data_IF_289921794436
#
_entry.id   IF_289921794436
#
_cell.length_a   1.000
_cell.length_b   1.000
_cell.length_c   1.000
_cell.angle_alpha   90.00
_cell.angle_beta   90.00
_cell.angle_gamma   90.00
#
_symmetry.space_group_name_H-M   'P 1'
#
loop_
_entity.id
_entity.type
_entity.pdbx_description
1 polymer ?
#
# COMPACT_ATOMS: atom_id res chain seq x y z
N UNK A 1 31.33 -30.43 -9.59
CA UNK A 1 30.64 -29.02 -8.52
C UNK A 1 31.33 -27.64 -9.19
N UNK A 2 29.57 -27.81 -8.57
CA UNK A 2 29.24 -26.25 -9.39
C UNK A 2 28.56 -25.67 -8.63
N UNK A 3 28.75 -24.22 -8.07
CA UNK A 3 28.10 -23.68 -6.45
C UNK A 3 27.18 -23.06 -7.55
N UNK A 4 26.29 -23.29 -6.26
CA UNK A 4 24.86 -22.50 -6.52
C UNK A 4 25.50 -21.02 -6.31
N UNK A 5 24.44 -20.15 -7.10
CA UNK A 5 24.24 -18.43 -6.25
C UNK A 5 23.65 -17.97 -5.19
N UNK A 6 24.52 -17.63 -4.27
CA UNK A 6 23.68 -17.23 -3.11
C UNK A 6 22.44 -15.91 -3.33
N UNK A 7 20.96 -16.48 -2.76
CA UNK A 7 20.31 -15.57 -2.87
C UNK A 7 20.38 -14.35 -2.26
N UNK A 8 21.00 -13.63 -2.48
CA UNK A 8 20.49 -12.09 -1.67
C UNK A 8 19.12 -11.81 -1.57
N UNK A 9 18.95 -12.07 0.06
CA UNK A 9 17.28 -11.48 0.53
C UNK A 9 16.63 -9.88 0.62
N UNK A 10 15.69 -9.22 0.11
CA UNK A 10 15.45 -8.23 0.04
C UNK A 10 15.76 -7.14 1.14
N UNK A 11 16.59 -6.29 0.47
CA UNK A 11 17.17 -5.21 1.51
C UNK A 11 16.23 -4.28 1.89
N UNK A 12 15.27 -4.19 3.43
CA UNK A 12 14.20 -2.92 3.46
C UNK A 12 14.85 -2.25 3.71
N UNK A 13 15.20 -1.43 2.69
CA UNK A 13 15.39 -0.11 2.59
C UNK A 13 14.15 0.65 3.15
N UNK A 14 14.13 1.52 4.55
CA UNK A 14 13.56 2.08 4.93
C UNK A 14 12.53 3.22 4.13
N UNK A 15 11.39 2.85 3.90
CA UNK A 15 10.50 3.91 3.65
C UNK A 15 10.61 5.85 4.39
N UNK A 16 10.83 6.15 3.88
CA UNK A 16 10.74 8.06 4.44
C UNK A 16 9.12 8.26 3.97
N UNK A 17 8.03 8.67 4.19
CA UNK A 17 7.57 9.43 3.23
C UNK A 17 7.24 11.05 4.31
N UNK A 18 7.34 11.68 3.31
CA UNK A 18 6.93 12.90 3.52
C UNK A 18 5.91 13.26 3.25
N UNK A 19 4.61 13.76 3.77
CA UNK A 19 3.38 14.61 3.25
C UNK A 19 3.60 15.88 2.95
N UNK A 20 3.52 16.22 1.76
CA UNK A 20 3.42 17.84 1.05
C UNK A 20 1.64 17.54 0.77
N UNK A 21 0.92 18.69 1.50
CA UNK A 21 0.07 19.14 1.79
C UNK A 21 -1.17 19.08 0.41
N UNK A 22 -2.05 18.52 1.34
CA UNK A 22 -3.58 19.71 0.82
C UNK A 22 -4.18 19.61 2.49
N UNK A 23 -4.78 20.48 2.54
CA UNK A 23 -5.60 20.83 3.81
C UNK A 23 -6.96 20.72 4.01
N UNK A 24 -7.22 19.87 2.57
CA UNK A 24 -8.44 19.21 2.64
C UNK A 24 -8.58 17.94 3.77
N UNK A 25 -9.44 18.34 4.86
CA UNK A 25 -9.57 17.51 5.72
C UNK A 25 -10.94 15.92 5.46
N UNK A 26 -9.65 15.53 4.55
CA UNK A 26 -10.28 14.72 3.28
C UNK A 26 -8.36 13.48 2.97
N UNK A 27 -9.37 12.11 2.48
CA UNK A 27 -8.48 10.87 2.41
C UNK A 27 -8.85 10.14 0.99
N UNK A 28 -8.21 9.53 0.48
CA UNK A 28 -8.91 8.68 -0.22
C UNK A 28 -8.13 7.42 -0.01
N UNK A 29 -8.83 6.21 -0.37
CA UNK A 29 -8.90 4.98 -0.41
C UNK A 29 -8.56 4.13 -1.70
N UNK A 30 -7.68 3.85 -2.29
CA UNK A 30 -6.86 3.13 -3.36
C UNK A 30 -7.08 2.26 -3.40
N UNK A 31 -7.39 1.13 -4.70
CA UNK A 31 -7.28 -0.36 -4.62
C UNK A 31 -6.71 -0.19 -5.74
N UNK A 32 -5.12 -0.51 -5.69
CA UNK A 32 -4.21 -0.90 -6.67
C UNK A 32 -4.96 -2.51 -7.30
N UNK A 33 -4.14 -2.71 -8.70
CA UNK A 33 -3.83 -3.84 -9.18
C UNK A 33 -2.29 -4.40 -8.65
N UNK A 34 -2.43 -5.56 -8.10
CA UNK A 34 -1.65 -6.27 -7.37
C UNK A 34 -0.22 -6.86 -7.82
N UNK A 35 -0.58 -6.60 -9.10
CA UNK A 35 0.41 -7.49 -9.89
C UNK A 35 1.26 -6.30 -10.77
N UNK A 36 0.58 -5.39 -10.57
CA UNK A 36 1.77 -4.34 -10.72
C UNK A 36 0.82 -2.59 -10.51
N UNK A 37 2.10 -1.93 -9.59
CA UNK A 37 1.46 -1.12 -8.80
C UNK A 37 2.00 0.27 -9.68
N UNK A 38 2.65 0.08 -10.71
CA UNK A 38 2.75 1.19 -11.70
C UNK A 38 1.57 1.90 -12.42
N UNK A 39 0.42 0.82 -12.62
CA UNK A 39 -0.32 1.16 -12.99
C UNK A 39 -1.24 2.17 -12.28
N UNK A 40 -2.21 3.09 -13.05
CA UNK A 40 -3.39 3.63 -12.44
C UNK A 40 -4.29 2.76 -11.31
N UNK A 41 -4.33 2.93 -10.10
CA UNK A 41 -5.91 2.64 -8.96
C UNK A 41 -6.63 2.27 -10.19
N UNK A 42 -7.00 0.72 -9.63
CA UNK A 42 -8.50 0.32 -10.54
C UNK A 42 -9.41 0.76 -9.52
N UNK A 43 -9.70 1.36 -8.70
CA UNK A 43 -10.67 2.19 -7.95
C UNK A 43 -10.20 2.85 -6.92
N UNK A 44 -10.53 4.08 -7.22
CA UNK A 44 -10.41 5.06 -5.70
C UNK A 44 -11.86 5.74 -4.97
N UNK A 45 -11.57 5.28 -4.15
CA UNK A 45 -12.62 6.00 -3.04
C UNK A 45 -12.26 7.57 -2.07
N UNK A 46 -12.84 8.43 -2.71
CA UNK A 46 -13.01 9.62 -2.02
C UNK A 46 -13.76 9.56 -0.54
N UNK A 47 -13.20 9.92 0.31
CA UNK A 47 -13.40 10.01 1.78
C UNK A 47 -13.63 11.55 1.94
N UNK A 48 -14.89 11.42 2.83
CA UNK A 48 -15.28 13.29 2.89
C UNK A 48 -14.60 13.61 4.12
N UNK A 49 -13.58 13.29 4.96
CA UNK A 49 -13.43 13.35 6.16
C UNK A 49 -11.83 12.42 6.04
N UNK A 50 -10.54 13.06 6.66
CA UNK A 50 -8.94 12.54 7.15
C UNK A 50 -8.92 11.58 7.89
N UNK A 51 -8.55 10.25 7.92
CA UNK A 51 -8.34 8.95 8.12
C UNK A 51 -6.92 9.54 9.20
N UNK A 52 -6.94 9.28 10.36
CA UNK A 52 -5.72 9.05 10.96
C UNK A 52 -4.66 8.34 10.63
N UNK A 53 -3.47 8.33 10.53
CA UNK A 53 -2.62 7.85 10.43
C UNK A 53 -2.50 6.84 11.52
N UNK A 54 -2.20 5.36 10.67
CA UNK A 54 -2.10 4.13 11.68
C UNK A 54 -1.16 3.31 11.11
N UNK A 55 -0.66 2.38 11.59
CA UNK A 55 0.37 1.26 11.53
C UNK A 55 -0.17 -0.71 10.63
N UNK A 56 -1.26 -0.58 10.72
CA UNK A 56 -1.92 -1.94 10.47
C UNK A 56 -3.00 -1.32 10.21
N UNK A 57 -3.59 -2.72 9.28
CA UNK A 57 -5.08 -2.48 9.10
C UNK A 57 -4.78 -4.00 8.39
N UNK A 58 -5.97 -4.81 8.49
CA UNK A 58 -6.60 -6.32 7.59
C UNK A 58 -7.19 -6.22 6.78
N UNK A 59 -8.10 -6.78 6.07
CA UNK A 59 -9.13 -7.43 5.06
C UNK A 59 -9.59 -8.60 5.67
N UNK A 60 -10.55 -8.44 5.69
CA UNK A 60 -11.47 -9.87 5.89
C UNK A 60 -12.38 -10.48 4.95
N UNK A 61 -12.42 -11.10 4.21
CA UNK A 61 -13.45 -11.79 2.93
C UNK A 61 -14.71 -11.40 3.55
N UNK A 62 -16.10 -11.17 3.49
CA UNK A 62 -17.11 -11.61 3.62
C UNK A 62 -17.70 -13.52 3.27
N UNK A 63 -17.40 -13.83 4.08
CA UNK A 63 -17.69 -15.73 3.97
C UNK A 63 -19.22 -15.70 4.31
N UNK A 64 -19.93 -15.61 3.22
CA UNK A 64 -21.03 -16.67 3.63
C UNK A 64 -20.69 -18.10 4.15
N UNK A 65 -20.54 -18.35 5.18
CA UNK A 65 -20.63 -19.45 6.06
C UNK A 65 -21.69 -20.57 5.69
#
# INVERSE_FOLDING_TARGET
>A
MRSAPAVRGPAWGGARTAAAGDRTDSSRLLVPDASDLDLPPVATVHLPRRVPAMIHGSWIPDTVQ
#
